data_IF_975782247470
#
_entry.id   IF_975782247470
#
_cell.length_a   1.000
_cell.length_b   1.000
_cell.length_c   1.000
_cell.angle_alpha   90.00
_cell.angle_beta   90.00
_cell.angle_gamma   90.00
#
_symmetry.space_group_name_H-M   'P 1'
#
loop_
_entity.id
_entity.type
_entity.pdbx_description
1 polymer ?
#
# COMPACT_ATOMS: atom_id res chain seq x y z
N UNK A 1 -8.09 5.14 14.44
CA UNK A 1 -6.59 5.33 13.11
C UNK A 1 -7.32 5.08 11.87
N UNK A 2 -7.08 5.04 10.71
CA UNK A 2 -6.88 4.99 9.45
C UNK A 2 -6.01 4.34 8.96
N UNK A 3 -5.70 3.65 8.23
CA UNK A 3 -4.76 2.94 7.15
C UNK A 3 -4.61 4.00 5.74
N UNK A 4 -3.22 4.34 5.46
CA UNK A 4 -3.25 5.28 4.02
C UNK A 4 -2.15 4.45 2.92
N UNK A 5 -3.26 4.62 1.91
CA UNK A 5 -2.09 4.37 0.56
C UNK A 5 -0.65 3.82 0.68
N UNK A 6 -0.03 4.90 1.52
CA UNK A 6 1.76 4.96 1.72
C UNK A 6 1.85 3.74 3.27
N UNK A 7 0.94 2.98 3.58
CA UNK A 7 1.39 2.38 4.80
C UNK A 7 1.53 2.85 5.89
N UNK A 8 1.12 4.49 5.94
CA UNK A 8 1.29 4.96 6.98
C UNK A 8 -0.34 5.04 8.11
N UNK A 9 -0.44 5.79 9.01
CA UNK A 9 -1.34 5.77 9.66
C UNK A 9 -1.98 7.42 9.73
N UNK A 10 -3.25 7.44 9.88
CA UNK A 10 -3.90 9.00 10.19
C UNK A 10 -4.97 9.04 11.15
N UNK A 11 -5.52 10.03 11.25
CA UNK A 11 -6.72 10.46 12.06
C UNK A 11 -7.47 10.66 11.25
N UNK A 12 -9.36 10.70 12.01
CA UNK A 12 -10.16 10.96 11.19
C UNK A 12 -10.40 12.62 10.60
N UNK A 13 -9.58 12.85 11.26
CA UNK A 13 -9.71 14.80 11.36
C UNK A 13 -8.58 15.19 10.33
N UNK A 14 -8.16 14.68 10.31
CA UNK A 14 -6.76 14.58 8.89
C UNK A 14 -7.21 13.73 7.60
N UNK A 15 -7.93 12.97 7.75
CA UNK A 15 -8.05 12.17 6.94
C UNK A 15 -9.29 12.43 5.90
N UNK A 16 -10.36 13.46 6.67
CA UNK A 16 -11.20 14.25 5.68
C UNK A 16 -10.19 15.52 4.98
N UNK A 17 -9.55 15.67 5.14
CA UNK A 17 -8.48 17.03 4.29
C UNK A 17 -8.17 16.43 3.32
N UNK A 18 -7.83 15.03 3.34
CA UNK A 18 -6.96 14.22 2.13
C UNK A 18 -7.45 13.04 2.17
N UNK A 19 -9.07 12.72 1.36
CA UNK A 19 -9.47 11.58 1.73
C UNK A 19 -8.93 10.47 0.50
N UNK A 20 -8.52 11.13 -0.16
CA UNK A 20 -7.73 10.51 -1.39
C UNK A 20 -6.33 9.77 -0.81
N UNK A 21 -6.17 10.11 0.30
CA UNK A 21 -4.84 9.02 0.51
C UNK A 21 -5.04 7.68 1.25
N UNK A 22 -6.26 7.93 1.37
CA UNK A 22 -7.24 6.23 1.90
C UNK A 22 -7.48 5.64 0.83
N UNK A 23 -7.27 5.81 -0.51
CA UNK A 23 -7.43 4.79 -1.60
C UNK A 23 -6.78 3.66 -1.65
N UNK A 24 -6.96 2.32 -2.04
CA UNK A 24 -6.11 1.34 -1.51
C UNK A 24 -5.63 1.05 -0.28
N UNK A 25 -5.57 1.85 0.81
CA UNK A 25 -5.65 1.44 1.78
C UNK A 25 -5.76 0.07 2.79
N UNK A 26 -6.54 -0.77 2.15
CA UNK A 26 -6.72 -1.93 2.23
C UNK A 26 -5.16 -3.13 1.98
N UNK A 27 -4.74 -3.11 0.67
CA UNK A 27 -3.52 -3.25 0.15
C UNK A 27 -2.26 -3.00 0.43
N UNK A 28 -2.35 -1.93 1.06
CA UNK A 28 -1.14 -1.09 1.88
C UNK A 28 -0.70 -1.95 3.26
N UNK A 29 -1.81 -2.45 4.21
CA UNK A 29 -1.93 -2.88 5.04
C UNK A 29 -1.66 -4.66 4.84
N UNK A 30 -2.32 -5.28 3.83
CA UNK A 30 -2.11 -6.47 3.51
C UNK A 30 -0.23 -6.54 2.94
N UNK A 31 0.30 -5.93 2.50
CA UNK A 31 1.53 -5.58 2.16
C UNK A 31 2.65 -5.58 3.47
N UNK A 32 2.11 -4.41 4.30
CA UNK A 32 2.70 -4.83 5.50
C UNK A 32 2.88 -5.80 6.07
N UNK A 33 1.43 -6.31 6.37
CA UNK A 33 1.53 -7.83 7.08
C UNK A 33 2.13 -9.00 6.57
N UNK A 34 2.38 -8.90 5.16
CA UNK A 34 3.15 -9.70 4.38
C UNK A 34 4.72 -9.35 4.86
N UNK A 35 4.90 -8.73 4.52
CA UNK A 35 6.60 -8.11 5.71
C UNK A 35 7.12 -8.33 6.51
N UNK A 36 6.19 -8.30 7.43
CA UNK A 36 5.94 -8.53 9.01
C UNK A 36 6.37 -10.39 8.66
N UNK A 37 5.21 -10.73 8.11
CA UNK A 37 5.11 -12.39 8.03
C UNK A 37 6.43 -12.74 7.72
N UNK A 38 6.97 -12.21 6.38
CA UNK A 38 8.53 -12.51 6.51
C UNK A 38 9.36 -12.16 7.01
N UNK A 39 9.79 -11.29 7.83
CA UNK A 39 10.71 -11.64 9.04
C UNK A 39 10.58 -11.96 9.79
N UNK A 40 9.09 -12.31 10.50
CA UNK A 40 9.07 -13.85 11.17
C UNK A 40 9.51 -15.04 10.58
N UNK A 41 9.34 -15.13 9.61
CA UNK A 41 9.90 -16.44 9.20
C UNK A 41 11.65 -16.58 8.36
N UNK A 42 12.16 -15.41 8.88
CA UNK A 42 13.32 -14.92 8.08
C UNK A 42 13.24 -15.13 6.87
N UNK A 43 12.14 -14.62 5.91
CA UNK A 43 12.16 -14.89 4.47
C UNK A 43 12.04 -12.74 4.13
N UNK A 44 12.81 -12.93 3.61
CA UNK A 44 12.84 -11.70 3.08
C UNK A 44 12.43 -11.08 1.55
N UNK A 45 11.79 -12.03 0.78
CA UNK A 45 11.36 -11.81 -0.55
C UNK A 45 9.88 -12.68 -0.78
N UNK A 46 8.90 -12.25 -0.55
CA UNK A 46 7.31 -12.69 -0.59
C UNK A 46 6.90 -11.65 -1.70
N UNK A 47 5.77 -12.62 -2.09
CA UNK A 47 4.84 -11.79 -3.55
C UNK A 47 3.51 -12.25 -2.60
N UNK A 48 3.11 -11.11 -1.68
CA UNK A 48 1.16 -10.95 -1.45
C UNK A 48 0.31 -10.61 -2.34
N UNK A 49 -0.73 -11.49 -2.40
CA UNK A 49 -1.53 -11.58 -3.28
C UNK A 49 -3.03 -11.95 -2.68
N UNK A 50 -3.82 -10.85 -3.01
CA UNK A 50 -5.15 -10.80 -1.94
C UNK A 50 -6.22 -10.57 -3.27
N UNK A 51 -6.89 -11.69 -3.09
CA UNK A 51 -8.28 -11.69 -4.69
C UNK A 51 -9.21 -11.68 -3.80
N UNK A 52 -10.09 -10.97 -4.38
CA UNK A 52 -11.53 -10.86 -3.87
C UNK A 52 -12.34 -11.21 -5.29
N UNK A 53 -13.52 -11.46 -4.96
CA UNK A 53 -14.84 -11.57 -6.28
C UNK A 53 -14.86 -10.85 -7.66
N UNK A 54 -13.61 -9.55 -7.05
CA UNK A 54 -13.60 -8.43 -8.81
C UNK A 54 -12.37 -8.08 -9.19
N UNK A 55 -11.55 -7.98 -8.20
CA UNK A 55 -10.13 -7.61 -8.22
C UNK A 55 -9.00 -9.12 -7.31
N UNK A 56 -7.81 -8.87 -8.35
CA UNK A 56 -6.92 -9.08 -7.43
C UNK A 56 -6.04 -8.17 -7.60
N UNK A 57 -4.97 -8.15 -6.13
CA UNK A 57 -3.79 -7.58 -6.01
C UNK A 57 -3.11 -7.83 -5.77
N UNK A 58 -1.43 -7.75 -6.26
CA UNK A 58 -0.33 -8.16 -5.97
C UNK A 58 0.59 -7.48 -5.40
N UNK A 59 1.49 -7.24 -4.41
CA UNK A 59 2.43 -6.57 -3.95
C UNK A 59 3.74 -7.43 -3.71
N UNK A 60 4.39 -6.76 -4.49
CA UNK A 60 6.24 -7.32 -3.88
C UNK A 60 6.63 -6.55 -2.63
N UNK A 61 7.36 -7.77 -1.54
CA UNK A 61 8.07 -7.57 -1.13
C UNK A 61 9.89 -7.88 -1.36
N UNK A 62 10.37 -6.82 -1.09
CA UNK A 62 11.78 -6.75 -1.94
C UNK A 62 12.88 -6.63 -0.67
N UNK A 63 13.85 -7.72 0.08
CA UNK A 63 14.76 -7.28 1.25
C UNK A 63 13.62 -6.85 2.45
N UNK A 64 12.53 -7.67 2.80
CA UNK A 64 12.08 -7.49 3.68
C UNK A 64 10.78 -5.76 3.67
N UNK A 65 10.60 -5.36 2.78
CA UNK A 65 10.22 -4.32 2.74
C UNK A 65 8.68 -4.04 1.34
N UNK A 66 7.68 -3.82 1.45
CA UNK A 66 7.27 -3.22 0.23
C UNK A 66 7.51 -2.56 -0.33
N UNK A 67 7.47 -3.03 -1.64
CA UNK A 67 8.12 -2.01 -3.01
C UNK A 67 6.76 -0.53 -3.49
N UNK A 68 7.49 0.30 -3.21
CA UNK A 68 6.80 1.84 -2.97
C UNK A 68 6.98 2.55 -4.46
N UNK A 69 5.64 3.48 -4.75
CA UNK A 69 5.87 3.99 -5.97
C UNK A 69 5.68 5.54 -5.75
N UNK A 70 6.56 6.71 -5.99
CA UNK A 70 6.11 7.82 -6.26
C UNK A 70 5.12 8.03 -7.79
N UNK A 71 3.65 8.73 -7.67
CA UNK A 71 3.19 9.38 -8.10
C UNK A 71 3.83 10.31 -8.22
N UNK A 72 4.13 11.18 -9.43
CA UNK A 72 4.36 13.07 -9.69
C UNK A 72 3.35 13.34 -10.50
N UNK A 73 2.43 13.14 -11.36
CA UNK A 73 1.23 13.69 -11.80
C UNK A 73 -0.23 12.75 -11.31
N UNK A 74 -1.03 12.81 -10.35
CA UNK A 74 -2.30 13.04 -10.84
C UNK A 74 -3.48 14.33 -11.11
N UNK A 75 -4.52 13.66 -12.04
CA UNK A 75 -5.04 14.70 -12.60
C UNK A 75 -5.06 16.06 -13.32
N UNK A 76 -3.49 15.96 -14.12
CA UNK A 76 -2.68 16.87 -14.42
C UNK A 76 -2.31 17.40 -13.39
N UNK A 77 -1.79 17.13 -11.88
CA UNK A 77 -1.50 18.10 -11.42
C UNK A 77 -0.41 17.71 -10.94
N UNK A 78 0.68 18.40 -10.82
CA UNK A 78 2.02 17.82 -10.19
C UNK A 78 1.46 17.30 -8.66
N UNK A 79 1.32 16.80 -8.26
CA UNK A 79 1.07 15.96 -6.91
C UNK A 79 2.00 14.59 -6.81
N UNK A 80 3.18 15.11 -5.56
CA UNK A 80 4.15 14.15 -5.14
C UNK A 80 2.93 13.52 -3.97
N UNK A 81 2.94 12.03 -4.47
CA UNK A 81 1.92 11.39 -3.85
C UNK A 81 2.87 9.76 -3.47
N UNK A 82 2.94 9.52 -2.49
CA UNK A 82 3.74 7.93 -2.37
C UNK A 82 2.77 7.15 -2.30
N UNK A 83 2.77 5.93 -2.61
CA UNK A 83 1.78 4.51 -2.44
C UNK A 83 2.57 3.12 -2.49
N UNK A 84 2.02 2.42 -2.34
CA UNK A 84 2.51 1.20 -1.60
C UNK A 84 2.49 0.37 -3.41
N UNK A 85 2.80 0.16 -4.05
CA UNK A 85 3.09 -0.12 -5.30
C UNK A 85 2.22 -1.50 -5.26
N UNK A 86 1.06 -1.60 -6.30
CA UNK A 86 0.16 -3.22 -6.46
C UNK A 86 0.21 -2.99 -7.77
N UNK A 87 0.07 -4.43 -8.34
CA UNK A 87 -0.59 -4.43 -9.94
C UNK A 87 -2.26 -5.33 -9.70
N UNK A 88 -2.85 -4.84 -10.60
CA UNK A 88 -4.38 -5.20 -10.34
C UNK A 88 -4.34 -5.86 -11.67
N UNK A 89 -5.41 -6.91 -11.73
CA UNK A 89 -6.01 -7.53 -12.77
C UNK A 89 -7.67 -7.15 -12.68
#
# INVERSE_FOLDING_TARGET
MLMLSNGGLTNTSEAKHRPVDLLESGPAGGALSAALIGKLQNEERLIAFDMGGTTAKIAIIDNGQPEFRILSKQQGRDVLHQEVAYQCE
#
